data_IF_364714694639
#
_entry.id   IF_364714694639
#
_cell.length_a   1.000
_cell.length_b   1.000
_cell.length_c   1.000
_cell.angle_alpha   90.00
_cell.angle_beta   90.00
_cell.angle_gamma   90.00
#
_symmetry.space_group_name_H-M   'P 1'
#
loop_
_entity.id
_entity.type
_entity.pdbx_description
1 polymer ?
#
# COMPACT_ATOMS: atom_id res chain seq x y z
N UNK A 1 -19.48 0.09 -17.21
CA UNK A 1 -18.19 -0.14 -17.48
C UNK A 1 -17.54 0.76 -16.52
N UNK A 2 -16.11 0.32 -15.82
CA UNK A 2 -15.83 0.58 -14.73
C UNK A 2 -14.31 0.27 -15.07
N UNK A 3 -13.17 0.65 -13.65
CA UNK A 3 -12.35 0.31 -13.45
C UNK A 3 -11.21 0.45 -14.34
N UNK A 4 -11.22 2.00 -15.07
CA UNK A 4 -10.32 1.86 -15.75
C UNK A 4 -9.67 3.21 -15.72
N UNK A 5 -8.15 2.49 -14.92
CA UNK A 5 -7.43 2.79 -13.97
C UNK A 5 -6.08 3.21 -14.94
N UNK A 6 -5.76 3.32 -15.83
CA UNK A 6 -4.57 3.64 -16.42
C UNK A 6 -4.97 4.59 -18.00
N UNK A 7 -4.35 4.91 -18.71
CA UNK A 7 -3.90 5.72 -20.06
C UNK A 7 -4.24 4.66 -21.16
N UNK A 8 -3.85 3.72 -20.86
CA UNK A 8 -3.91 3.06 -22.09
C UNK A 8 -5.26 1.79 -22.47
N UNK A 9 -5.52 1.79 -21.12
CA UNK A 9 -6.52 1.05 -21.36
C UNK A 9 -8.07 1.82 -21.28
N UNK A 10 -7.63 3.04 -21.55
CA UNK A 10 -9.19 4.11 -21.71
C UNK A 10 -8.42 4.05 -23.33
N UNK A 11 -7.43 4.52 -23.79
CA UNK A 11 -7.23 4.74 -25.08
C UNK A 11 -8.12 3.43 -26.02
N UNK A 12 -7.66 2.31 -25.19
CA UNK A 12 -7.98 0.91 -26.03
C UNK A 12 -9.99 0.79 -26.17
N UNK A 13 -10.13 1.69 -25.11
CA UNK A 13 -11.51 1.71 -25.27
C UNK A 13 -12.09 1.71 -26.49
N UNK A 14 -11.38 3.14 -26.61
CA UNK A 14 -11.63 4.64 -27.67
C UNK A 14 -11.24 3.91 -29.39
N UNK A 15 -10.42 3.33 -29.29
CA UNK A 15 -9.45 2.93 -30.39
C UNK A 15 -10.17 1.56 -31.24
N UNK A 16 -10.78 0.71 -30.22
CA UNK A 16 -11.24 -0.58 -30.57
C UNK A 16 -13.31 -0.11 -31.09
N UNK A 17 -13.29 0.76 -30.42
CA UNK A 17 -14.83 0.98 -30.87
C UNK A 17 -15.94 0.61 -30.09
N UNK A 18 -15.34 0.16 -28.76
CA UNK A 18 -16.05 -0.30 -27.50
C UNK A 18 -16.41 1.06 -26.94
N UNK A 19 -16.58 2.19 -27.56
CA UNK A 19 -17.11 3.17 -26.64
C UNK A 19 -16.66 4.26 -27.44
N UNK A 20 -17.45 5.83 -27.22
CA UNK A 20 -17.29 7.20 -28.09
C UNK A 20 -16.31 8.10 -26.54
N UNK A 21 -16.64 7.60 -25.71
CA UNK A 21 -16.12 8.07 -24.47
C UNK A 21 -15.82 7.45 -23.28
N UNK A 22 -14.84 7.72 -22.42
CA UNK A 22 -14.59 6.93 -21.17
C UNK A 22 -14.94 8.27 -19.64
N UNK A 23 -15.50 7.18 -18.92
CA UNK A 23 -16.03 7.84 -17.65
C UNK A 23 -15.38 7.82 -16.56
N UNK A 24 -14.75 8.37 -15.48
CA UNK A 24 -13.57 8.04 -14.37
C UNK A 24 -13.98 8.68 -13.32
N UNK A 25 -14.76 7.46 -12.20
CA UNK A 25 -14.76 7.86 -11.04
C UNK A 25 -13.88 8.04 -9.63
N UNK A 26 -13.66 7.25 -9.49
CA UNK A 26 -12.29 6.99 -8.60
C UNK A 26 -10.92 7.05 -8.71
N UNK A 27 -10.61 6.86 -10.28
CA UNK A 27 -9.07 7.48 -10.76
C UNK A 27 -8.93 8.63 -10.40
N UNK A 28 -9.82 9.51 -10.72
CA UNK A 28 -9.72 11.41 -10.37
C UNK A 28 -9.86 11.71 -8.99
N UNK A 29 -10.16 10.51 -7.88
CA UNK A 29 -9.78 10.56 -6.69
C UNK A 29 -8.85 10.35 -6.19
N UNK A 30 -8.16 9.14 -6.43
CA UNK A 30 -6.56 9.30 -6.51
C UNK A 30 -5.91 9.75 -7.31
N UNK A 31 -6.05 10.50 -7.94
CA UNK A 31 -5.24 11.20 -9.15
C UNK A 31 -6.00 12.46 -9.67
N UNK A 32 -6.49 13.60 -8.88
CA UNK A 32 -7.14 14.83 -9.89
C UNK A 32 -6.38 15.35 -11.17
N UNK A 33 -5.05 15.06 -10.78
CA UNK A 33 -4.53 15.55 -12.61
C UNK A 33 -4.30 14.66 -13.90
N UNK A 34 -5.26 13.11 -13.28
CA UNK A 34 -4.87 12.43 -14.04
C UNK A 34 -5.05 13.15 -15.97
N UNK A 35 -6.04 13.68 -16.20
CA UNK A 35 -5.89 14.31 -17.32
C UNK A 35 -5.11 14.82 -18.18
N UNK A 36 -4.31 15.83 -17.04
CA UNK A 36 -3.65 16.63 -17.64
C UNK A 36 -2.05 16.25 -17.53
N UNK A 37 -1.78 15.16 -16.63
CA UNK A 37 -1.02 14.28 -17.19
C UNK A 37 -0.61 13.30 -18.19
N UNK A 38 -2.05 12.68 -18.49
CA UNK A 38 -2.24 12.66 -20.28
C UNK A 38 -1.78 13.61 -21.13
N UNK A 39 -2.14 14.60 -20.82
CA UNK A 39 -2.10 15.53 -22.06
C UNK A 39 -0.75 15.89 -21.97
N UNK A 40 0.32 15.84 -20.99
CA UNK A 40 1.46 16.31 -20.83
C UNK A 40 2.32 14.94 -21.36
N UNK A 41 2.14 14.07 -21.33
CA UNK A 41 3.02 12.91 -21.96
C UNK A 41 3.68 11.49 -20.83
N UNK A 42 2.90 12.15 -19.41
CA UNK A 42 3.05 11.58 -18.07
C UNK A 42 2.37 10.50 -17.65
N UNK A 43 1.95 9.85 -18.59
CA UNK A 43 1.03 8.69 -18.04
C UNK A 43 1.51 7.86 -16.81
N UNK A 44 3.07 8.03 -16.88
CA UNK A 44 3.81 7.12 -15.92
C UNK A 44 3.60 8.12 -14.26
N UNK A 45 3.19 9.22 -14.13
CA UNK A 45 3.27 9.82 -12.83
C UNK A 45 1.91 10.45 -12.19
N UNK A 46 0.87 9.12 -12.86
CA UNK A 46 -0.34 8.90 -12.57
C UNK A 46 -0.51 8.02 -11.02
N UNK A 47 -0.92 8.77 -10.43
CA UNK A 47 -0.96 7.73 -8.82
C UNK A 47 -2.84 6.87 -9.26
N UNK A 48 -2.17 5.38 -9.72
CA UNK A 48 -3.54 4.91 -10.12
C UNK A 48 -4.41 3.84 -9.22
N UNK A 49 -5.74 4.36 -9.42
CA UNK A 49 -6.37 3.64 -8.74
C UNK A 49 -6.40 2.18 -8.06
N UNK A 50 -7.01 1.44 -6.48
CA UNK A 50 -6.23 0.30 -6.21
C UNK A 50 -7.61 -0.58 -6.02
N UNK A 51 -8.84 0.05 -6.46
CA UNK A 51 -9.95 -0.33 -6.54
C UNK A 51 -10.00 -1.06 -4.84
N UNK A 52 -9.75 -0.57 -3.69
CA UNK A 52 -10.09 -0.68 -2.34
C UNK A 52 -11.40 -0.46 -1.91
N UNK A 53 -11.72 0.48 -2.47
CA UNK A 53 -13.27 1.04 -2.07
C UNK A 53 -13.03 1.65 -0.55
N UNK A 54 -12.15 1.46 0.25
CA UNK A 54 -12.31 2.28 1.70
C UNK A 54 -12.59 3.28 2.13
N UNK A 55 -11.93 4.58 1.60
CA UNK A 55 -12.07 5.92 1.94
C UNK A 55 -12.92 6.15 0.80
N UNK A 56 -13.56 5.47 -0.29
CA UNK A 56 -14.87 6.07 -1.02
C UNK A 56 -16.24 5.39 -1.16
N UNK A 57 -16.17 4.74 -1.56
CA UNK A 57 -17.88 3.68 -1.87
C UNK A 57 -17.99 3.17 -0.46
N UNK A 58 -16.94 2.42 0.35
CA UNK A 58 -17.43 2.00 1.68
C UNK A 58 -17.94 3.28 2.11
N UNK A 59 -17.14 4.33 2.15
CA UNK A 59 -17.43 5.77 2.98
C UNK A 59 -19.20 6.64 2.80
N UNK A 60 -19.24 5.98 1.42
CA UNK A 60 -20.37 6.61 0.99
C UNK A 60 -21.84 5.93 1.42
N UNK A 61 -21.22 4.46 1.03
CA UNK A 61 -22.37 3.80 1.92
C UNK A 61 -22.71 3.36 3.22
N UNK A 62 -21.85 4.02 4.15
CA UNK A 62 -21.74 4.01 5.49
C UNK A 62 -22.03 5.90 5.93
N UNK A 63 -22.52 6.67 5.07
CA UNK A 63 -22.51 8.26 5.36
C UNK A 63 -21.31 8.91 5.98
N UNK A 64 -20.11 8.20 5.45
CA UNK A 64 -19.09 8.87 6.28
C UNK A 64 -18.37 10.22 4.94
N UNK A 65 -17.68 10.69 5.73
CA UNK A 65 -16.84 11.56 4.28
C UNK A 65 -16.11 10.97 3.81
N UNK A 66 -16.17 11.63 2.44
CA UNK A 66 -15.17 10.74 1.05
C UNK A 66 -13.60 11.21 1.42
N UNK A 67 -12.80 10.07 1.03
CA UNK A 67 -11.53 10.18 1.17
C UNK A 67 -10.63 9.42 0.18
N UNK A 68 -9.51 9.16 0.22
CA UNK A 68 -8.69 7.82 -0.52
C UNK A 68 -7.28 7.83 0.27
N UNK A 69 -7.37 6.24 -0.11
CA UNK A 69 -6.00 5.96 1.03
C UNK A 69 -4.79 6.15 0.32
N UNK A 70 -4.90 6.32 -1.14
CA UNK A 70 -4.03 6.98 -2.16
C UNK A 70 -3.34 8.55 -1.99
N UNK A 71 -4.71 9.23 -2.13
CA UNK A 71 -4.68 10.47 -1.87
C UNK A 71 -4.97 11.25 -0.52
N UNK A 72 -4.28 11.95 0.38
CA UNK A 72 -4.29 12.73 1.31
C UNK A 72 -5.30 13.61 1.38
N UNK A 73 -4.91 14.42 0.04
CA UNK A 73 -5.40 15.48 -0.30
C UNK A 73 -6.79 15.48 -0.52
N UNK A 74 -7.49 14.24 -1.12
CA UNK A 74 -8.87 14.01 -1.75
C UNK A 74 -10.29 14.39 -0.41
N UNK A 75 -10.78 15.51 -0.78
CA UNK A 75 -11.41 15.73 0.16
C UNK A 75 -11.20 16.61 1.22
N UNK A 76 -10.15 17.52 1.27
CA UNK A 76 -9.16 18.34 2.32
C UNK A 76 -8.53 19.17 1.47
N UNK A 77 -8.73 18.84 0.17
CA UNK A 77 -7.88 20.28 -0.68
C UNK A 77 -7.63 21.54 -0.21
N UNK A 78 -8.87 22.00 0.42
CA UNK A 78 -8.22 23.86 1.16
C UNK A 78 -7.62 23.74 2.48
N UNK A 79 -6.97 22.35 3.03
CA UNK A 79 -5.93 22.40 4.09
C UNK A 79 -5.33 21.17 4.50
N UNK A 80 -5.11 20.62 3.08
CA UNK A 80 -4.22 19.66 2.86
C UNK A 80 -3.13 19.45 2.20
N UNK A 81 -3.77 20.63 1.16
CA UNK A 81 -2.65 20.98 0.01
C UNK A 81 -1.14 21.55 0.33
N UNK A 82 -0.63 20.63 -0.52
CA UNK A 82 1.09 20.68 -0.47
C UNK A 82 1.35 22.52 -0.77
N UNK A 83 1.77 23.24 0.00
CA UNK A 83 2.48 24.49 -0.03
C UNK A 83 3.93 24.52 0.37
N UNK A 84 4.74 25.35 0.06
CA UNK A 84 5.80 25.38 -0.10
C UNK A 84 6.27 26.02 1.53
N UNK A 85 6.99 25.03 2.45
CA UNK A 85 7.67 25.29 3.34
C UNK A 85 8.25 27.05 3.65
N UNK A 86 7.69 27.60 4.44
CA UNK A 86 8.54 28.85 4.98
C UNK A 86 9.97 28.83 5.08
N UNK A 87 10.56 27.61 5.52
CA UNK A 87 12.02 27.61 5.49
C UNK A 87 12.55 25.93 5.16
N UNK A 88 13.41 26.49 4.07
CA UNK A 88 14.17 24.75 3.60
C UNK A 88 14.74 24.49 4.49
N UNK A 89 14.58 23.22 5.32
CA UNK A 89 15.17 22.36 5.99
C UNK A 89 15.81 21.04 5.68
N UNK A 90 16.96 20.57 5.72
CA UNK A 90 17.80 18.89 5.77
C UNK A 90 17.38 17.83 6.43
N UNK A 91 16.35 17.56 5.74
CA UNK A 91 15.44 16.30 6.22
C UNK A 91 15.85 14.91 6.53
N UNK A 92 15.88 13.61 7.42
CA UNK A 92 15.81 12.57 6.86
C UNK A 92 14.66 11.50 7.20
N UNK A 93 14.56 10.56 6.50
CA UNK A 93 13.47 9.63 6.87
C UNK A 93 13.83 8.47 6.93
N UNK A 94 13.53 7.59 7.79
CA UNK A 94 14.08 6.43 8.25
C UNK A 94 13.03 5.65 7.81
N UNK A 95 13.05 4.80 6.86
CA UNK A 95 12.05 3.45 6.24
C UNK A 95 11.80 4.20 5.31
N UNK A 96 11.91 2.88 4.23
CA UNK A 96 11.56 3.38 2.51
C UNK A 96 10.07 2.77 2.49
N UNK A 97 9.25 2.13 3.69
CA UNK A 97 7.62 1.71 3.49
C UNK A 97 6.87 2.93 3.22
N UNK A 98 5.45 3.04 2.97
CA UNK A 98 4.50 3.68 2.39
C UNK A 98 4.21 4.82 3.16
N UNK A 99 4.42 4.83 4.38
CA UNK A 99 4.85 6.17 5.33
C UNK A 99 5.73 6.85 4.89
N UNK A 100 7.15 6.38 4.91
CA UNK A 100 8.22 6.84 5.11
C UNK A 100 8.48 7.62 3.30
N UNK A 101 7.94 6.80 2.25
CA UNK A 101 8.11 7.28 0.63
C UNK A 101 7.24 8.35 0.44
N UNK A 102 5.69 8.77 1.04
CA UNK A 102 4.72 9.90 1.09
C UNK A 102 5.35 10.71 1.40
N UNK A 103 5.63 11.06 3.20
CA UNK A 103 6.13 11.58 3.93
C UNK A 103 7.91 12.36 3.37
N UNK A 104 8.70 11.61 2.49
CA UNK A 104 9.82 12.10 1.97
C UNK A 104 9.36 13.07 0.67
N UNK A 105 7.99 12.16 -0.19
CA UNK A 105 7.76 13.19 -1.31
C UNK A 105 7.29 14.18 -0.96
N UNK A 106 6.23 14.42 -0.08
CA UNK A 106 5.57 15.47 0.36
C UNK A 106 6.73 16.80 1.15
N UNK A 107 7.45 16.17 1.74
CA UNK A 107 8.38 16.86 2.24
C UNK A 107 9.37 17.87 1.19
N UNK A 108 9.66 17.05 -0.01
CA UNK A 108 10.75 16.86 -1.37
C UNK A 108 9.72 18.22 -1.95
N UNK A 109 8.53 17.41 -2.24
CA UNK A 109 7.62 18.33 -2.59
C UNK A 109 7.09 20.55 -1.95
N UNK A 110 7.11 20.39 -0.98
CA UNK A 110 7.33 21.50 0.20
C UNK A 110 9.00 22.20 -0.16
N UNK A 111 9.86 21.69 -0.47
CA UNK A 111 11.24 22.60 -1.01
C UNK A 111 12.11 22.05 0.14
N UNK A 112 11.87 21.10 0.82
CA UNK A 112 12.93 20.46 1.52
C UNK A 112 13.79 19.67 1.04
N UNK A 113 15.43 19.63 1.38
CA UNK A 113 16.42 18.71 0.84
C UNK A 113 16.14 17.55 2.09
N UNK A 114 15.49 16.32 0.99
CA UNK A 114 15.47 15.30 1.34
C UNK A 114 16.55 13.86 1.57
N UNK A 115 16.57 12.78 2.24
CA UNK A 115 17.54 12.05 2.33
C UNK A 115 16.44 10.61 3.01
N UNK A 116 16.31 9.75 2.23
CA UNK A 116 15.46 8.40 2.79
C UNK A 116 16.38 7.45 2.85
N UNK A 117 16.45 6.51 4.10
CA UNK A 117 17.20 6.07 5.07
C UNK A 117 16.40 4.34 4.53
N UNK A 118 16.71 3.27 4.25
CA UNK A 118 16.26 2.09 3.94
C UNK A 118 17.49 0.86 4.14
N UNK A 119 16.62 0.35 5.37
CA UNK A 119 17.29 -0.78 5.67
C UNK A 119 17.92 -1.79 4.80
N UNK A 120 17.03 -2.22 3.92
CA UNK A 120 16.74 -3.29 2.73
C UNK A 120 17.48 -2.50 1.38
N UNK A 121 17.63 -3.49 0.32
CA UNK A 121 17.58 -3.31 -1.19
C UNK A 121 16.84 -3.13 -1.84
N UNK A 122 15.61 -3.01 -1.06
CA UNK A 122 14.23 -2.54 -1.99
C UNK A 122 13.15 -1.32 -1.27
N UNK A 123 12.45 -0.64 -1.76
CA UNK A 123 11.29 0.07 -1.22
C UNK A 123 10.05 -0.43 -1.35
N UNK A 124 9.25 -0.09 -0.66
CA UNK A 124 7.76 -0.55 -0.27
C UNK A 124 7.90 -1.16 0.85
N UNK A 125 8.68 -1.76 1.35
CA UNK A 125 8.31 -1.84 2.89
C UNK A 125 7.16 -3.16 2.63
N UNK A 126 6.27 -3.14 3.77
CA UNK A 126 5.19 -4.12 4.22
C UNK A 126 4.41 -4.14 2.77
N UNK A 127 4.42 -2.93 1.75
CA UNK A 127 3.30 -3.63 0.40
C UNK A 127 4.23 -4.77 -0.06
N UNK A 128 5.42 -4.95 -0.15
CA UNK A 128 5.80 -6.12 -1.23
C UNK A 128 5.45 -7.03 -0.30
N UNK A 129 5.08 -7.38 0.92
CA UNK A 129 4.39 -8.34 1.53
C UNK A 129 2.90 -8.75 1.31
N UNK A 130 2.43 -7.53 1.85
CA UNK A 130 0.82 -7.43 0.83
C UNK A 130 0.12 -7.86 0.04
N UNK A 131 0.83 -7.54 -1.21
CA UNK A 131 0.24 -7.52 -2.32
C UNK A 131 1.22 -9.15 -3.12
N UNK A 132 1.37 -10.13 -1.94
CA UNK A 132 1.55 -11.46 -2.03
C UNK A 132 0.74 -12.59 -2.59
N UNK A 133 -0.95 -12.18 -1.51
CA UNK A 133 -1.88 -12.92 -1.54
C UNK A 133 -2.83 -12.67 -2.95
N UNK A 134 -3.36 -13.33 -3.34
CA UNK A 134 -4.32 -13.76 -4.55
C UNK A 134 -4.92 -12.12 -4.65
N UNK A 135 -5.13 -11.94 -5.72
CA UNK A 135 -5.89 -10.22 -6.14
C UNK A 135 -5.25 -9.49 -5.71
N UNK A 136 -4.30 -9.32 -5.47
CA UNK A 136 -3.47 -8.14 -4.83
C UNK A 136 -2.26 -7.27 -5.81
N UNK A 137 -1.80 -7.31 -7.24
CA UNK A 137 -1.56 -6.95 -7.90
C UNK A 137 -1.54 -5.70 -7.94
N UNK A 138 -2.94 -5.01 -7.41
CA UNK A 138 -3.39 -3.37 -7.94
C UNK A 138 -2.10 -2.88 -6.80
N UNK A 139 -1.95 -3.34 -5.18
CA UNK A 139 -1.43 -2.88 -3.91
C UNK A 139 0.13 -2.52 -4.88
N UNK A 140 0.58 -4.11 -5.73
CA UNK A 140 2.12 -3.50 -6.38
C UNK A 140 2.16 -2.43 -6.86
N UNK A 141 1.71 -2.15 -7.97
CA UNK A 141 1.32 -1.13 -8.76
C UNK A 141 1.20 0.06 -7.93
N UNK A 142 0.77 0.55 -7.26
CA UNK A 142 0.32 1.68 -5.95
C UNK A 142 1.71 2.15 -5.10
N UNK A 143 2.58 0.79 -4.68
CA UNK A 143 3.98 0.74 -4.43
C UNK A 143 5.37 1.63 -5.25
N UNK A 144 4.76 0.87 -7.21
CA UNK A 144 5.74 1.33 -8.17
C UNK A 144 5.51 3.13 -7.88
N UNK A 145 3.79 3.36 -8.30
CA UNK A 145 3.76 5.00 -8.35
C UNK A 145 4.21 5.82 -7.54
N UNK A 146 4.26 5.06 -6.18
CA UNK A 146 4.73 6.03 -4.79
C UNK A 146 6.17 5.81 -4.94
N UNK A 147 7.19 4.82 -5.21
CA UNK A 147 8.31 5.07 -5.78
C UNK A 147 9.08 6.07 -6.61
N UNK A 148 7.77 5.54 -7.98
CA UNK A 148 8.78 6.94 -8.95
C UNK A 148 8.11 7.78 -8.45
N UNK A 149 7.35 8.49 -7.69
CA UNK A 149 6.75 9.58 -7.41
C UNK A 149 8.09 10.19 -6.66
N UNK A 150 8.18 9.79 -5.72
CA UNK A 150 9.38 9.69 -4.78
C UNK A 150 11.02 10.13 -5.37
N UNK A 151 11.04 9.31 -6.57
CA UNK A 151 12.33 9.57 -7.39
C UNK A 151 12.17 11.10 -7.98
N UNK A 152 11.13 10.98 -8.52
CA UNK A 152 10.93 12.44 -9.24
C UNK A 152 10.48 13.65 -8.12
N UNK A 153 10.34 13.45 -7.45
CA UNK A 153 10.81 14.42 -6.36
C UNK A 153 11.74 15.13 -6.27
N UNK A 154 12.89 14.10 -6.29
CA UNK A 154 14.27 14.17 -5.88
C UNK A 154 14.69 14.32 -4.97
N UNK A 155 14.22 13.57 -3.96
CA UNK A 155 14.29 12.52 -3.06
C UNK A 155 16.06 11.58 -3.02
N UNK A 156 16.83 11.95 -1.93
CA UNK A 156 17.66 10.96 -2.16
C UNK A 156 17.84 10.11 -1.20
N UNK A 157 17.78 8.89 -1.59
CA UNK A 157 17.75 7.77 -1.31
C UNK A 157 19.16 6.91 -1.33
N UNK A 158 18.98 6.38 -0.06
CA UNK A 158 19.95 5.02 1.06
C UNK A 158 19.93 4.17 0.82
N UNK A 159 19.92 3.27 0.38
CA UNK A 159 19.48 2.12 0.23
C UNK A 159 20.75 1.00 1.25
N UNK A 160 20.16 0.04 1.75
CA UNK A 160 21.35 -1.12 2.54
C UNK A 160 21.71 0.16 3.66
N UNK A 161 21.08 0.90 3.96
CA UNK A 161 21.18 1.90 5.33
C UNK A 161 20.68 2.48 6.44
N UNK A 162 21.29 2.17 8.20
CA UNK A 162 20.20 2.28 8.81
C UNK A 162 21.50 3.59 9.39
N UNK A 163 20.81 4.69 10.16
CA UNK A 163 21.51 5.85 11.15
C UNK A 163 21.15 5.79 12.18
N UNK A 164 21.68 6.12 13.27
CA UNK A 164 21.78 6.11 14.35
C UNK A 164 21.40 7.76 14.68
N UNK A 165 20.80 8.25 16.08
CA UNK A 165 21.01 9.71 15.73
C UNK A 165 21.74 10.76 15.96
N UNK A 166 22.72 10.16 16.35
CA UNK A 166 24.20 10.57 16.39
C UNK A 166 24.59 10.55 14.83
N UNK A 167 24.48 9.84 14.47
CA UNK A 167 24.73 10.16 12.53
C UNK A 167 24.43 10.75 11.82
N UNK A 168 22.93 10.87 12.43
CA UNK A 168 21.87 12.36 11.57
C UNK A 168 22.20 13.33 12.43
N UNK A 169 22.40 13.75 13.27
CA UNK A 169 23.09 15.02 14.06
C UNK A 169 24.23 15.60 13.46
N UNK A 170 25.23 14.66 13.31
CA UNK A 170 26.49 14.84 12.96
C UNK A 170 26.68 15.06 11.00
N UNK A 171 25.53 14.55 10.27
CA UNK A 171 25.60 15.26 9.19
C UNK A 171 24.91 16.28 9.00
N UNK A 172 24.13 16.84 10.12
CA UNK A 172 23.46 18.10 9.88
C UNK A 172 22.21 17.93 9.06
N UNK A 173 21.52 17.14 9.79
CA UNK A 173 19.91 16.67 9.35
C UNK A 173 19.38 18.21 10.52
N UNK A 174 18.48 18.53 10.17
CA UNK A 174 17.66 19.48 10.93
C UNK A 174 16.27 18.93 11.62
N UNK A 175 15.55 17.71 10.79
CA UNK A 175 14.50 17.20 11.27
C UNK A 175 14.72 15.41 10.74
N UNK A 176 13.94 14.60 11.47
CA UNK A 176 14.21 13.39 11.53
C UNK A 176 12.30 12.98 10.90
N UNK A 177 12.11 12.53 10.37
CA UNK A 177 10.54 11.39 10.55
C UNK A 177 11.16 10.12 10.08
N UNK A 178 10.81 9.45 11.55
CA UNK A 178 10.56 8.55 11.89
C UNK A 178 9.23 7.12 11.06
N UNK A 179 9.56 6.39 10.42
CA UNK A 179 8.97 5.80 9.35
C UNK A 179 9.21 3.87 9.50
N UNK A 180 10.01 3.61 10.37
CA UNK A 180 10.48 2.25 10.59
C UNK A 180 9.60 1.18 10.32
N UNK A 181 8.34 1.50 10.72
CA UNK A 181 6.97 0.40 10.49
C UNK A 181 6.94 -0.71 11.41
N UNK A 182 6.51 -1.76 11.59
CA UNK A 182 6.26 -2.91 12.39
C UNK A 182 7.38 -3.84 11.78
N UNK A 183 6.28 -4.54 12.97
CA UNK A 183 7.08 -6.25 12.64
C UNK A 183 5.95 -7.04 13.28
N UNK A 184 5.64 -8.40 13.21
CA UNK A 184 4.64 -9.29 13.29
C UNK A 184 5.08 -9.29 14.56
N UNK A 185 3.65 -9.80 15.69
CA UNK A 185 4.03 -10.13 16.90
C UNK A 185 3.24 -11.20 17.14
N UNK A 186 4.28 -12.29 17.78
CA UNK A 186 3.44 -13.54 17.87
C UNK A 186 2.33 -13.30 19.66
N UNK A 187 1.33 -14.49 19.46
CA UNK A 187 0.62 -14.50 20.45
C UNK A 187 1.07 -15.53 21.68
N UNK A 188 0.78 -15.04 22.71
CA UNK A 188 1.27 -15.86 24.10
C UNK A 188 0.15 -16.57 24.30
N UNK A 189 0.64 -18.15 23.40
CA UNK A 189 -0.28 -19.22 23.68
C UNK A 189 0.88 -20.13 23.70
N UNK A 190 0.59 -21.70 24.48
CA UNK A 190 1.46 -22.51 24.02
C UNK A 190 1.70 -23.40 22.92
N UNK A 191 3.38 -23.14 22.93
CA UNK A 191 3.74 -24.30 21.46
C UNK A 191 3.90 -23.06 20.48
N UNK A 192 3.44 -21.72 21.00
CA UNK A 192 4.00 -20.62 19.62
C UNK A 192 5.02 -20.73 18.76
N UNK A 193 6.43 -21.46 20.36
CA UNK A 193 7.86 -21.04 19.86
C UNK A 193 8.11 -22.92 18.99
N UNK A 194 7.40 -23.26 18.73
CA UNK A 194 7.55 -24.82 18.17
C UNK A 194 7.85 -25.10 16.88
N UNK A 195 8.42 -25.77 16.40
CA UNK A 195 9.31 -25.89 14.77
C UNK A 195 7.93 -25.89 13.74
N UNK A 196 7.00 -26.63 14.00
CA UNK A 196 6.16 -26.32 13.29
C UNK A 196 4.97 -25.37 13.33
N UNK A 197 5.58 -24.37 13.93
CA UNK A 197 4.51 -22.67 13.80
C UNK A 197 5.83 -22.11 12.50
N UNK A 198 5.34 -21.30 11.89
CA UNK A 198 5.40 -20.14 10.89
C UNK A 198 4.83 -18.90 11.05
N UNK A 199 6.12 -18.14 11.08
CA UNK A 199 4.87 -16.88 10.63
C UNK A 199 4.41 -16.05 9.38
N UNK A 200 3.60 -15.81 9.25
CA UNK A 200 2.69 -15.87 8.38
C UNK A 200 3.35 -14.49 6.85
N UNK A 201 3.99 -13.22 8.05
CA UNK A 201 4.99 -12.45 6.57
C UNK A 201 6.02 -13.34 6.54
N UNK A 202 6.56 -13.69 7.55
CA UNK A 202 7.85 -14.67 6.90
C UNK A 202 7.45 -16.09 5.48
N UNK A 203 6.15 -16.48 5.64
CA UNK A 203 5.86 -16.92 4.43
C UNK A 203 5.05 -16.50 3.06
N UNK A 204 4.48 -15.36 3.63
CA UNK A 204 4.07 -14.50 2.55
C UNK A 204 5.78 -14.15 1.87
N UNK A 205 6.58 -13.62 2.24
CA UNK A 205 7.67 -12.82 1.87
C UNK A 205 8.40 -14.39 1.15
N UNK A 206 8.50 -15.76 1.38
CA UNK A 206 8.90 -16.84 0.75
C UNK A 206 10.02 -17.55 1.73
N UNK A 207 9.90 -16.90 3.27
CA UNK A 207 11.56 -17.15 3.96
C UNK A 207 10.62 -18.52 4.86
N UNK A 208 9.90 -18.80 4.46
CA UNK A 208 9.91 -20.26 5.37
C UNK A 208 8.22 -20.29 4.47
N UNK A 209 8.87 -21.98 3.96
CA UNK A 209 7.57 -22.42 3.30
C UNK A 209 6.66 -24.00 4.63
N UNK A 210 5.25 -23.64 3.77
CA UNK A 210 4.65 -24.38 4.45
C UNK A 210 3.26 -25.32 3.71
N UNK A 211 3.09 -26.61 4.17
CA UNK A 211 2.67 -27.66 3.08
C UNK A 211 1.77 -28.31 3.86
N UNK A 212 0.52 -29.24 2.89
CA UNK A 212 -0.14 -30.21 3.75
C UNK A 212 -0.99 -29.26 4.50
N UNK A 213 -1.48 -30.03 5.53
CA UNK A 213 -2.79 -29.29 6.51
C UNK A 213 -2.47 -28.28 7.66
N UNK A 214 -2.44 -26.82 7.37
CA UNK A 214 -2.25 -25.63 8.02
C UNK A 214 -3.47 -25.19 8.99
N UNK A 215 -3.57 -24.68 9.93
CA UNK A 215 -4.10 -24.13 10.86
C UNK A 215 -3.63 -22.58 11.15
N UNK A 216 -4.28 -21.53 10.44
CA UNK A 216 -3.90 -20.10 10.71
C UNK A 216 -4.69 -19.61 11.95
N UNK A 217 -4.03 -18.86 12.78
CA UNK A 217 -4.32 -18.27 13.81
C UNK A 217 -4.52 -16.99 13.98
N UNK A 218 -5.36 -16.51 14.15
CA UNK A 218 -6.20 -15.25 13.47
C UNK A 218 -6.60 -15.08 12.64
N UNK A 219 -7.45 -14.50 12.39
CA UNK A 219 -8.90 -13.90 11.28
C UNK A 219 -8.90 -13.13 11.17
N UNK A 220 -8.06 -12.05 11.23
CA UNK A 220 -7.86 -10.66 10.77
C UNK A 220 -7.65 -11.07 9.47
N UNK A 221 -7.74 -9.82 8.33
CA UNK A 221 -6.90 -9.53 7.34
C UNK A 221 -6.10 -10.11 6.50
N UNK A 222 -4.92 -9.85 7.43
CA UNK A 222 -3.19 -10.66 7.21
C UNK A 222 -4.04 -12.62 7.48
N UNK A 223 -4.50 -12.92 8.21
CA UNK A 223 -4.55 -14.51 8.76
C UNK A 223 -5.62 -14.67 7.40
N UNK A 224 -6.11 -14.04 7.07
CA UNK A 224 -7.37 -14.27 6.04
C UNK A 224 -6.58 -14.36 4.64
N UNK A 225 -5.66 -13.36 4.57
CA UNK A 225 -4.83 -13.34 2.75
C UNK A 225 -4.08 -14.44 3.05
N UNK A 226 -3.55 -14.58 3.92
CA UNK A 226 -2.74 -15.74 4.31
C UNK A 226 -3.22 -17.33 3.96
N UNK A 227 -4.28 -17.51 4.64
CA UNK A 227 -4.99 -18.55 4.28
C UNK A 227 -5.38 -19.11 3.04
N UNK A 228 -5.84 -17.38 2.29
CA UNK A 228 -6.36 -17.78 0.91
C UNK A 228 -4.85 -18.21 -0.06
N UNK A 229 -3.67 -17.24 0.40
CA UNK A 229 -2.52 -17.81 -0.23
C UNK A 229 -2.20 -19.32 0.08
N UNK A 230 -2.23 -19.65 0.66
CA UNK A 230 -1.75 -20.68 1.26
C UNK A 230 -2.74 -22.27 0.63
N UNK A 231 -3.90 -21.92 0.83
CA UNK A 231 -4.89 -22.76 -0.27
C UNK A 231 -5.19 -22.82 -1.88
N UNK A 232 -5.12 -21.94 -2.21
CA UNK A 232 -4.39 -21.43 -4.01
C UNK A 232 -3.30 -21.89 -3.98
N UNK A 233 -2.40 -22.61 -3.19
CA UNK A 233 -1.18 -23.21 -3.33
C UNK A 233 -1.48 -25.01 -2.90
N UNK A 234 -2.34 -25.47 -2.82
CA UNK A 234 -2.95 -27.06 -2.52
C UNK A 234 -3.02 -27.09 -0.83
N UNK A 235 -2.78 -26.06 0.04
CA UNK A 235 -2.50 -26.35 1.64
C UNK A 235 -4.26 -26.79 1.87
N UNK A 236 -4.64 -27.63 2.82
CA UNK A 236 -5.64 -27.87 3.55
C UNK A 236 -5.52 -26.69 4.30
N UNK A 237 -6.63 -25.63 4.33
CA UNK A 237 -5.90 -24.54 5.66
C UNK A 237 -7.50 -24.42 6.34
N UNK A 238 -7.52 -24.11 7.83
CA UNK A 238 -8.42 -24.23 8.62
C UNK A 238 -8.31 -22.83 9.43
N UNK A 239 -8.58 -21.73 9.35
CA UNK A 239 -8.77 -20.19 10.04
C UNK A 239 -9.40 -20.25 11.11
N UNK A 240 -8.67 -20.81 12.25
CA UNK A 240 -9.27 -20.27 13.97
C UNK A 240 -9.04 -18.43 14.35
N UNK A 241 -10.20 -18.28 14.55
CA UNK A 241 -10.66 -16.87 15.46
C UNK A 241 -11.40 -16.93 16.29
N UNK A 242 -11.11 -15.77 17.09
CA UNK A 242 -11.85 -16.05 18.55
C UNK A 242 -12.93 -15.15 18.67
N UNK A 243 -12.90 -14.17 17.76
CA UNK A 243 -14.10 -13.53 17.18
C UNK A 243 -15.31 -13.65 16.58
N UNK A 244 -16.54 -13.75 16.03
CA UNK A 244 -17.29 -14.03 15.85
C UNK A 244 -17.31 -13.86 13.90
N UNK A 245 -16.48 -13.22 13.80
CA UNK A 245 -16.69 -12.76 12.30
C UNK A 245 -14.83 -12.77 11.93
N UNK A 246 -14.95 -13.39 11.03
CA UNK A 246 -13.27 -13.28 9.90
C UNK A 246 -13.18 -12.18 9.11
N UNK A 247 -12.18 -11.65 9.03
CA UNK A 247 -11.62 -10.74 8.03
C UNK A 247 -12.18 -9.25 8.83
N UNK A 248 -12.40 -9.05 9.43
CA UNK A 248 -12.80 -8.19 10.53
C UNK A 248 -11.79 -6.73 10.01
N UNK A 249 -12.53 -5.32 9.76
CA UNK A 249 -12.32 -4.37 8.68
C UNK A 249 -11.67 -4.30 7.17
N UNK A 250 -12.10 -5.25 6.94
CA UNK A 250 -12.33 -5.09 5.09
C UNK A 250 -13.43 -3.87 4.95
N UNK A 251 -13.34 -3.51 3.30
CA UNK A 251 -14.23 -3.15 2.68
C UNK A 251 -15.82 -3.82 3.07
N UNK A 252 -16.69 -3.29 3.10
CA UNK A 252 -17.91 -4.08 3.28
C UNK A 252 -18.68 -4.22 1.57
N UNK A 253 -18.10 -3.51 0.57
CA UNK A 253 -18.06 -3.86 -0.62
C UNK A 253 -17.40 -4.97 -1.24
N UNK A 254 -16.68 -5.18 -0.70
CA UNK A 254 -15.21 -6.26 -1.08
C UNK A 254 -15.32 -7.24 -0.27
N UNK A 255 -15.89 -7.43 1.18
CA UNK A 255 -16.39 -8.94 2.47
C UNK A 255 -16.95 -9.85 1.82
N UNK A 256 -18.39 -9.49 0.87
CA UNK A 256 -19.01 -10.70 0.37
C UNK A 256 -17.83 -11.72 -0.99
N UNK A 257 -17.32 -10.80 -1.53
CA UNK A 257 -16.71 -11.20 -2.66
C UNK A 257 -15.29 -12.71 -2.24
N UNK A 258 -14.94 -12.03 -1.02
CA UNK A 258 -13.70 -12.09 -0.04
C UNK A 258 -14.32 -14.11 0.20
N UNK A 259 -15.00 -13.98 0.98
CA UNK A 259 -16.13 -15.03 1.47
C UNK A 259 -16.59 -15.91 0.80
N UNK A 260 -16.53 -15.33 -0.58
CA UNK A 260 -17.48 -16.16 -1.35
C UNK A 260 -15.77 -16.94 -2.37
N UNK A 261 -15.03 -16.48 -2.41
CA UNK A 261 -13.10 -16.68 -2.89
C UNK A 261 -13.26 -17.85 -1.99
N UNK A 262 -13.16 -17.83 -0.73
CA UNK A 262 -12.82 -18.86 0.08
C UNK A 262 -13.84 -20.41 0.06
N UNK A 263 -14.93 -20.51 -0.62
CA UNK A 263 -15.80 -21.68 -0.55
C UNK A 263 -14.87 -21.98 -2.38
N UNK A 264 -14.17 -21.49 -2.91
CA UNK A 264 -13.65 -22.49 -4.11
C UNK A 264 -12.78 -22.83 -3.56
N UNK A 265 -11.73 -22.90 -2.47
CA UNK A 265 -10.47 -23.48 -2.09
C UNK A 265 -11.27 -24.86 -0.78
#
# INVERSE_FOLDING_TARGET
VGRIVDADMAARVIESGMADMVAMGRPLLADPDWGTKIAAGKACDIRRCISCNKGCTDAIQNRQFLSCVLNAENGYENTRSIQPAAQKKKIAVLGGGPAGLEAARVAALRGHDVTLFEKTTSLGGQLNIACVPPRKEEMRRAAQDLIHAVCNAGVHLCMGQTRTAEQLKDAGFEAVINAVGAHSAAPRIPGIDSVNVADAWKVLAGEQQVYGTVAVIGGGMVGCETAEYLAARGCKVSVIEMMDKIAAGESTTILPTLLENYKTY
#
